data_IF_622826702313
#
_entry.id   IF_622826702313
#
_cell.length_a   1.000
_cell.length_b   1.000
_cell.length_c   1.000
_cell.angle_alpha   90.00
_cell.angle_beta   90.00
_cell.angle_gamma   90.00
#
_symmetry.space_group_name_H-M   'P 1'
#
loop_
_entity.id
_entity.type
_entity.pdbx_description
1 polymer ?
#
# COMPACT_ATOMS: atom_id res chain seq x y z
N UNK A 1 -9.84 1.89 0.55
CA UNK A 1 -11.00 1.95 0.78
C UNK A 1 -10.94 2.48 1.82
N UNK A 2 -10.27 1.50 3.12
CA UNK A 2 -10.02 2.17 4.17
C UNK A 2 -9.85 3.44 5.06
N UNK A 3 -8.85 3.52 4.30
CA UNK A 3 -7.74 4.93 4.63
C UNK A 3 -8.71 6.02 4.14
N UNK A 4 -9.45 5.69 2.82
CA UNK A 4 -10.74 6.77 2.22
C UNK A 4 -11.86 6.79 3.18
N UNK A 5 -12.67 6.31 3.11
CA UNK A 5 -13.82 5.75 4.48
C UNK A 5 -13.12 6.13 6.24
N UNK A 6 -12.03 6.58 6.20
CA UNK A 6 -11.77 6.84 7.49
C UNK A 6 -11.87 8.46 7.41
N UNK A 7 -11.67 8.72 6.40
CA UNK A 7 -11.25 10.96 6.26
C UNK A 7 -11.46 11.47 5.77
N UNK A 8 -12.87 10.84 4.60
CA UNK A 8 -13.44 11.16 3.70
C UNK A 8 -14.89 10.92 3.95
N UNK A 9 -15.60 11.93 3.68
CA UNK A 9 -17.55 11.68 3.72
C UNK A 9 -17.62 10.77 2.63
N UNK A 10 -17.63 11.40 1.27
CA UNK A 10 -18.08 10.98 0.27
C UNK A 10 -17.20 11.30 -1.16
N UNK A 11 -17.16 9.89 -1.61
CA UNK A 11 -16.16 9.98 -3.01
C UNK A 11 -17.14 8.91 -4.16
N UNK A 12 -16.97 9.84 -4.96
CA UNK A 12 -17.16 8.75 -6.39
C UNK A 12 -16.29 8.15 -7.54
N UNK A 13 -17.03 7.26 -8.21
CA UNK A 13 -16.26 6.92 -9.57
C UNK A 13 -14.55 6.25 -8.94
N UNK A 14 -15.30 5.22 -7.76
CA UNK A 14 -13.86 4.68 -6.83
C UNK A 14 -13.68 3.32 -7.57
N UNK A 15 -12.57 3.12 -8.17
CA UNK A 15 -11.86 2.53 -9.10
C UNK A 15 -10.31 1.54 -8.67
N UNK A 16 -9.71 0.77 -8.89
CA UNK A 16 -8.11 0.50 -9.46
C UNK A 16 -8.20 -0.87 -9.81
N UNK A 17 -6.89 -1.08 -9.20
CA UNK A 17 -6.59 -2.62 -10.35
C UNK A 17 -5.25 -3.03 -9.35
N UNK A 18 -5.32 -4.35 -8.76
CA UNK A 18 -4.15 -4.47 -8.29
C UNK A 18 -3.43 -5.99 -9.17
N UNK A 19 -2.16 -5.86 -9.35
CA UNK A 19 -1.35 -6.88 -10.35
C UNK A 19 -0.64 -7.67 -9.58
N UNK A 20 -0.96 -8.80 -9.50
CA UNK A 20 0.78 -9.47 -8.67
C UNK A 20 1.33 -10.24 -9.39
N UNK A 21 2.71 -10.46 -9.65
CA UNK A 21 3.41 -11.19 -10.46
C UNK A 21 3.88 -12.48 -9.25
N UNK A 22 4.25 -13.35 -9.67
CA UNK A 22 5.21 -14.02 -8.71
C UNK A 22 5.73 -15.22 -9.95
N UNK A 23 7.14 -14.98 -9.60
CA UNK A 23 7.98 -15.73 -10.57
C UNK A 23 8.77 -16.53 -9.40
N UNK A 24 9.29 -18.08 -10.05
CA UNK A 24 9.63 -18.88 -9.47
C UNK A 24 10.97 -18.97 -10.55
N UNK A 25 12.39 -19.44 -9.99
CA UNK A 25 13.50 -19.62 -11.15
C UNK A 25 13.31 -21.16 -10.91
N UNK A 26 13.76 -21.61 -11.54
CA UNK A 26 14.36 -22.97 -11.91
C UNK A 26 15.04 -23.09 -12.86
N UNK A 27 15.96 -24.16 -12.54
CA UNK A 27 17.74 -24.22 -13.03
C UNK A 27 18.98 -23.37 -13.05
N UNK A 28 19.58 -23.15 -13.67
CA UNK A 28 20.75 -22.34 -12.81
C UNK A 28 20.63 -20.84 -13.32
N UNK A 29 19.51 -20.34 -13.24
CA UNK A 29 18.53 -18.44 -13.11
C UNK A 29 19.16 -18.32 -12.00
N UNK A 30 20.58 -17.31 -11.50
CA UNK A 30 20.47 -16.90 -11.01
C UNK A 30 20.01 -15.78 -10.12
N UNK A 31 19.92 -15.03 -9.05
CA UNK A 31 19.02 -14.14 -8.14
C UNK A 31 18.00 -14.99 -7.02
N UNK A 32 17.18 -14.38 -6.32
CA UNK A 32 16.65 -14.87 -5.35
C UNK A 32 15.43 -15.71 -6.07
N UNK A 33 15.01 -16.57 -5.28
CA UNK A 33 14.52 -18.02 -5.74
C UNK A 33 13.31 -17.85 -6.14
N UNK A 34 12.56 -16.31 -5.75
CA UNK A 34 11.04 -16.11 -5.67
C UNK A 34 11.54 -14.94 -5.98
N UNK A 35 10.40 -14.49 -7.20
CA UNK A 35 10.54 -12.80 -6.69
C UNK A 35 8.67 -12.36 -7.38
N UNK A 36 8.01 -11.79 -6.08
CA UNK A 36 7.22 -11.14 -6.26
C UNK A 36 7.27 -9.63 -6.47
N UNK A 37 6.37 -9.42 -7.58
CA UNK A 37 5.75 -8.12 -8.13
C UNK A 37 4.35 -7.66 -7.34
N UNK A 38 4.41 -6.81 -6.82
CA UNK A 38 2.71 -5.97 -7.03
C UNK A 38 2.92 -4.27 -7.85
N UNK A 39 1.64 -4.31 -8.41
CA UNK A 39 1.10 -2.79 -8.81
C UNK A 39 -0.04 -2.70 -8.51
N UNK A 40 -0.01 -1.61 -7.75
CA UNK A 40 -1.60 -0.71 -7.83
C UNK A 40 -1.89 -0.14 -8.18
N UNK A 41 -2.82 0.89 -8.94
CA UNK A 41 -3.34 1.41 -9.56
C UNK A 41 -5.06 1.87 -8.85
N UNK A 42 -4.86 3.14 -8.35
CA UNK A 42 -6.55 3.76 -7.02
C UNK A 42 -6.98 4.97 -8.30
N UNK A 43 -7.83 5.00 -8.24
CA UNK A 43 -8.48 6.41 -8.45
C UNK A 43 -10.30 6.73 -8.24
N UNK A 44 -10.54 8.01 -7.88
CA UNK A 44 -12.01 7.90 -7.70
C UNK A 44 -12.02 9.75 -8.09
N UNK A 45 -13.12 10.28 -7.61
CA UNK A 45 -13.19 11.95 -7.97
C UNK A 45 -13.57 11.92 -6.38
N UNK A 46 -13.16 13.24 -6.01
CA UNK A 46 -13.58 14.20 -4.95
C UNK A 46 -14.88 14.78 -5.32
N UNK A 47 -16.00 14.63 -4.39
CA UNK A 47 -17.37 15.27 -4.20
C UNK A 47 -17.37 16.82 -4.02
N UNK A 48 -16.13 17.28 -3.43
CA UNK A 48 -15.88 18.97 -2.84
C UNK A 48 -14.39 19.09 -3.40
N UNK A 49 -14.27 20.19 -3.55
CA UNK A 49 -12.79 21.07 -3.75
C UNK A 49 -11.89 20.46 -2.73
N UNK A 50 -11.91 20.47 -1.71
CA UNK A 50 -11.07 20.17 -0.53
C UNK A 50 -10.17 18.52 -0.71
N UNK A 51 -9.24 19.03 -1.07
CA UNK A 51 -8.74 17.73 -1.26
C UNK A 51 -7.69 17.39 0.03
N UNK A 52 -7.75 17.99 1.33
CA UNK A 52 -6.52 17.33 1.91
C UNK A 52 -6.76 16.18 2.32
N UNK A 53 -8.31 16.46 2.94
CA UNK A 53 -8.26 14.51 3.24
C UNK A 53 -8.11 13.27 2.12
N UNK A 54 -8.45 13.72 1.06
CA UNK A 54 -7.88 12.76 -0.23
C UNK A 54 -6.27 12.75 -0.33
N UNK A 55 -5.94 13.38 -0.09
CA UNK A 55 -4.27 13.51 0.20
C UNK A 55 -3.72 12.85 0.91
N UNK A 56 -4.24 12.98 2.38
CA UNK A 56 -4.13 12.21 3.86
C UNK A 56 -4.28 10.76 3.55
N UNK A 57 -5.45 10.19 2.90
CA UNK A 57 -5.58 9.20 2.79
C UNK A 57 -4.97 8.44 2.08
N UNK A 58 -4.09 9.14 0.57
CA UNK A 58 -3.58 8.16 -0.46
C UNK A 58 -2.01 7.94 0.63
N UNK A 59 -1.58 9.15 1.31
CA UNK A 59 -0.15 8.54 1.85
C UNK A 59 -0.78 7.49 3.17
N UNK A 60 -1.62 7.92 4.17
CA UNK A 60 -1.64 6.10 4.60
C UNK A 60 -1.77 4.86 3.79
N UNK A 61 -2.36 4.91 2.46
CA UNK A 61 -1.97 4.03 1.94
C UNK A 61 -0.63 3.78 1.11
N UNK A 62 0.38 4.81 0.65
CA UNK A 62 1.47 4.17 0.63
C UNK A 62 2.58 4.16 1.93
N UNK A 63 2.22 4.28 3.35
CA UNK A 63 2.69 4.35 4.37
C UNK A 63 3.14 2.69 4.68
N UNK A 64 1.21 1.89 4.39
CA UNK A 64 0.73 0.33 4.34
C UNK A 64 1.62 -0.02 3.57
N UNK A 65 1.78 0.10 2.14
CA UNK A 65 2.91 -0.24 1.16
C UNK A 65 4.06 -0.48 0.92
N UNK A 66 4.20 0.25 1.91
CA UNK A 66 5.98 0.63 1.90
C UNK A 66 6.09 0.05 3.71
N UNK A 67 5.55 -0.31 4.28
CA UNK A 67 5.43 -1.50 5.51
C UNK A 67 6.36 -0.50 6.53
N UNK A 68 5.58 0.66 6.85
CA UNK A 68 5.69 1.74 7.73
C UNK A 68 5.08 1.15 8.71
N UNK A 69 5.00 1.43 9.87
CA UNK A 69 4.69 1.16 11.35
C UNK A 69 3.89 2.56 11.46
N UNK A 70 2.49 1.88 12.22
CA UNK A 70 1.46 3.20 12.01
C UNK A 70 1.85 4.41 13.23
N UNK A 71 1.38 5.58 12.67
CA UNK A 71 2.03 6.74 13.52
C UNK A 71 1.57 6.30 15.56
N UNK A 72 2.72 6.82 15.97
CA UNK A 72 2.76 6.29 17.67
C UNK A 72 3.41 5.03 17.86
N UNK A 73 3.32 3.90 17.20
CA UNK A 73 3.88 2.11 17.25
C UNK A 73 5.29 2.56 16.67
N UNK A 74 6.20 1.69 17.44
CA UNK A 74 7.31 1.89 17.19
C UNK A 74 7.47 0.81 17.53
N UNK A 75 8.39 -0.27 16.17
CA UNK A 75 8.92 -1.53 16.12
C UNK A 75 10.03 -1.63 17.36
N UNK A 76 9.64 -2.73 17.93
CA UNK A 76 10.54 -3.25 19.61
C UNK A 76 12.02 -3.93 18.57
N UNK A 77 11.53 -4.45 17.92
CA UNK A 77 12.46 -5.56 16.77
C UNK A 77 12.43 -6.94 17.99
N UNK A 78 13.01 -8.10 17.39
CA UNK A 78 13.29 -9.37 17.72
C UNK A 78 14.69 -9.39 18.40
N UNK A 79 15.07 -8.69 19.51
CA UNK A 79 16.23 -9.31 20.02
C UNK A 79 17.10 -10.71 19.40
N UNK A 80 17.87 -10.67 18.50
CA UNK A 80 18.37 -11.85 18.54
C UNK A 80 19.30 -12.34 19.39
N UNK A 81 19.04 -13.46 19.88
CA UNK A 81 19.80 -14.01 21.09
C UNK A 81 21.17 -14.63 20.28
N UNK A 82 22.26 -13.80 20.54
CA UNK A 82 23.54 -14.71 20.09
C UNK A 82 23.50 -15.95 21.44
#
# INVERSE_FOLDING_TARGET
MDALTARTDQVRALGGTVTATTSVRYGDISGPPRAHQLELRASWTATTPDLGAHVQAFCDVLEHAAGLPPAGVTDLGSRSRA
#
